data_IF_949996891564
#
_entry.id   IF_949996891564
#
_cell.length_a   1.000
_cell.length_b   1.000
_cell.length_c   1.000
_cell.angle_alpha   90.00
_cell.angle_beta   90.00
_cell.angle_gamma   90.00
#
_symmetry.space_group_name_H-M   'P 1'
#
loop_
_entity.id
_entity.type
_entity.pdbx_description
1 polymer ?
#
# COMPACT_ATOMS: atom_id res chain seq x y z
N UNK A 1 23.68 -4.30 -3.05
CA UNK A 1 24.20 -3.25 -3.00
C UNK A 1 24.04 -2.32 -4.03
N UNK A 2 22.93 -2.31 -5.23
CA UNK A 2 22.00 -1.45 -5.64
C UNK A 2 20.90 -1.11 -5.49
N UNK A 3 20.29 -1.61 -4.23
CA UNK A 3 19.08 -0.89 -3.43
C UNK A 3 20.11 0.36 -2.74
N UNK A 4 21.49 0.35 -2.20
CA UNK A 4 22.37 1.29 -1.47
C UNK A 4 22.32 2.81 -2.37
N UNK A 5 23.05 2.04 -3.63
CA UNK A 5 23.51 3.15 -4.86
C UNK A 5 22.60 3.77 -5.14
N UNK A 6 21.31 2.67 -5.69
CA UNK A 6 19.89 3.83 -5.69
C UNK A 6 19.61 4.88 -5.02
N UNK A 7 19.51 4.76 -3.55
CA UNK A 7 19.24 5.35 -2.45
C UNK A 7 20.20 6.37 -2.04
N UNK A 8 21.88 6.22 -2.22
CA UNK A 8 22.29 6.95 -2.13
C UNK A 8 22.41 8.08 -3.34
N UNK A 9 22.28 7.55 -4.78
CA UNK A 9 22.18 8.20 -5.76
C UNK A 9 20.69 9.39 -6.06
N UNK A 10 19.85 8.86 -5.16
CA UNK A 10 18.50 9.99 -4.90
C UNK A 10 18.77 10.74 -4.10
N UNK A 11 19.49 10.38 -2.82
CA UNK A 11 19.88 10.99 -1.56
C UNK A 11 20.59 12.40 -2.42
N UNK A 12 21.83 12.21 -3.35
CA UNK A 12 22.51 12.86 -3.87
C UNK A 12 21.54 14.42 -4.88
N UNK A 13 20.89 13.91 -5.51
CA UNK A 13 20.33 14.46 -6.18
C UNK A 13 19.34 15.28 -5.61
N UNK A 14 18.52 14.83 -4.90
CA UNK A 14 18.04 15.50 -4.07
C UNK A 14 18.47 16.35 -2.88
N UNK A 15 19.76 16.47 -2.29
CA UNK A 15 20.26 16.95 -2.13
C UNK A 15 20.83 18.18 -2.68
N UNK A 16 21.27 17.98 -3.76
CA UNK A 16 21.57 18.98 -4.80
C UNK A 16 20.65 20.17 -5.38
N UNK A 17 19.14 19.50 -5.56
CA UNK A 17 18.01 20.25 -5.92
C UNK A 17 17.81 21.49 -4.86
N UNK A 18 17.74 20.76 -3.57
CA UNK A 18 17.20 21.40 -2.23
C UNK A 18 18.46 22.50 -2.09
N UNK A 19 19.55 21.97 -2.24
CA UNK A 19 20.96 22.56 -1.90
C UNK A 19 21.49 24.03 -2.87
N UNK A 20 21.68 23.77 -3.89
CA UNK A 20 22.27 24.17 -4.81
C UNK A 20 21.35 25.47 -6.11
N UNK A 21 20.24 24.28 -6.29
CA UNK A 21 19.09 24.70 -7.21
C UNK A 21 17.69 25.68 -6.46
N UNK A 22 17.55 25.00 -5.62
CA UNK A 22 16.13 25.93 -4.86
C UNK A 22 16.70 26.39 -4.20
N UNK A 23 18.06 26.48 -3.05
CA UNK A 23 18.62 26.67 -1.86
C UNK A 23 17.43 27.10 -0.98
N UNK A 24 16.84 26.06 -0.44
CA UNK A 24 15.67 25.87 0.60
C UNK A 24 16.50 25.46 1.66
N UNK A 25 17.82 25.52 2.18
CA UNK A 25 18.91 24.66 3.16
C UNK A 25 18.99 26.06 3.88
N UNK A 26 17.99 25.81 5.18
CA UNK A 26 18.73 27.02 6.49
C UNK A 26 19.43 26.05 7.23
N UNK A 27 20.09 26.67 7.99
CA UNK A 27 21.04 25.81 9.00
C UNK A 27 19.84 25.30 10.14
N UNK A 28 20.39 23.72 10.30
CA UNK A 28 19.68 22.97 11.58
C UNK A 28 19.59 23.77 12.14
N UNK A 29 18.42 24.11 13.18
CA UNK A 29 18.57 24.36 14.08
C UNK A 29 17.75 23.58 15.20
N UNK A 30 17.75 23.47 16.56
CA UNK A 30 17.46 22.42 17.49
C UNK A 30 15.89 23.02 17.59
N UNK A 31 15.74 23.96 17.93
CA UNK A 31 14.25 24.53 18.45
C UNK A 31 13.90 24.28 17.03
N UNK A 32 14.11 24.20 16.13
CA UNK A 32 13.19 23.99 14.66
C UNK A 32 13.09 22.69 14.23
N UNK A 33 13.91 21.91 15.03
CA UNK A 33 13.55 20.67 14.82
C UNK A 33 12.68 20.00 15.72
N UNK A 34 12.83 20.35 16.88
CA UNK A 34 11.95 19.99 18.04
C UNK A 34 10.72 20.08 17.38
N UNK A 35 10.43 21.94 17.25
CA UNK A 35 9.32 22.63 16.57
C UNK A 35 8.58 21.83 15.52
N UNK A 36 9.29 21.16 14.14
CA UNK A 36 8.88 20.73 13.06
C UNK A 36 8.52 19.01 13.53
N UNK A 37 9.12 18.24 14.49
CA UNK A 37 9.11 16.79 14.60
C UNK A 37 7.89 16.61 14.89
N UNK A 38 7.09 17.29 15.90
CA UNK A 38 5.54 17.62 15.96
C UNK A 38 4.42 16.83 14.70
N UNK A 39 4.75 18.17 13.80
CA UNK A 39 3.90 18.23 12.89
C UNK A 39 4.32 16.70 12.11
N UNK A 40 5.63 16.32 11.58
CA UNK A 40 6.29 15.57 10.93
C UNK A 40 5.60 14.30 11.82
N UNK A 41 5.90 13.94 12.91
CA UNK A 41 5.29 12.70 13.75
C UNK A 41 3.75 12.67 13.43
N UNK A 42 3.08 13.48 13.35
CA UNK A 42 1.60 13.42 12.94
C UNK A 42 1.11 12.69 11.56
N UNK A 43 2.07 12.75 10.74
CA UNK A 43 2.35 11.90 9.51
C UNK A 43 2.58 10.95 9.62
N UNK A 44 4.16 11.01 9.52
CA UNK A 44 5.49 9.82 9.66
C UNK A 44 5.01 8.59 10.42
N UNK A 45 4.44 9.09 11.86
CA UNK A 45 4.00 8.37 13.04
C UNK A 45 2.86 7.19 12.43
N UNK A 46 1.79 7.64 11.92
CA UNK A 46 1.38 6.35 11.43
C UNK A 46 1.23 5.59 10.14
N UNK A 47 2.05 6.23 9.53
CA UNK A 47 2.55 5.77 8.40
C UNK A 47 4.02 4.41 8.64
N UNK A 48 4.57 4.68 9.32
CA UNK A 48 5.45 4.26 9.75
C UNK A 48 4.64 2.77 10.55
N UNK A 49 3.50 3.47 11.51
CA UNK A 49 2.65 1.99 12.20
C UNK A 49 2.23 0.90 11.43
N UNK A 50 1.77 2.10 10.40
CA UNK A 50 0.98 1.25 9.28
C UNK A 50 1.90 0.00 8.47
N UNK A 51 3.23 0.54 8.47
CA UNK A 51 4.11 -0.66 7.55
C UNK A 51 4.97 -1.27 8.57
N UNK A 52 4.81 -1.52 10.14
CA UNK A 52 5.15 -2.48 10.67
C UNK A 52 4.31 -3.69 11.19
N UNK A 53 2.78 -3.23 10.89
CA UNK A 53 1.83 -4.26 10.81
C UNK A 53 2.39 -5.42 9.81
N UNK A 54 2.22 -5.75 9.11
CA UNK A 54 2.83 -6.37 8.00
C UNK A 54 4.07 -7.35 8.83
N UNK A 55 4.98 -6.86 8.84
CA UNK A 55 6.53 -7.43 9.49
C UNK A 55 6.01 -8.16 10.71
N UNK A 56 5.07 -7.32 11.43
CA UNK A 56 4.34 -8.03 12.61
C UNK A 56 3.81 -9.66 12.52
N UNK A 57 2.89 -9.55 11.57
CA UNK A 57 2.75 -10.47 11.55
C UNK A 57 3.22 -11.66 10.67
N UNK A 58 3.97 -11.18 9.91
CA UNK A 58 5.39 -12.22 9.26
C UNK A 58 5.54 -12.81 10.13
N UNK A 59 6.47 -12.23 11.47
CA UNK A 59 7.40 -13.13 12.26
C UNK A 59 6.38 -14.22 12.87
N UNK A 60 5.25 -13.41 12.97
CA UNK A 60 4.18 -14.65 14.14
C UNK A 60 3.92 -15.83 12.62
N UNK A 61 4.09 -15.82 11.62
CA UNK A 61 3.59 -16.48 10.82
C UNK A 61 4.55 -17.75 10.28
N UNK A 62 6.05 -16.98 10.82
CA UNK A 62 7.06 -17.64 10.46
C UNK A 62 7.00 -18.42 11.89
N UNK A 63 7.28 -18.07 12.95
CA UNK A 63 7.12 -18.13 14.18
C UNK A 63 6.24 -19.65 14.77
N UNK A 64 5.07 -19.49 14.30
CA UNK A 64 4.25 -20.63 13.99
C UNK A 64 4.29 -21.36 13.11
N UNK A 65 5.23 -21.45 12.28
CA UNK A 65 5.67 -22.41 10.72
C UNK A 65 6.78 -23.33 11.63
N UNK A 66 7.31 -22.79 12.42
CA UNK A 66 8.83 -23.14 12.72
C UNK A 66 7.88 -24.64 13.66
N UNK A 67 7.07 -24.07 13.77
CA UNK A 67 6.53 -25.36 15.41
C UNK A 67 6.96 -26.93 14.31
N UNK A 68 6.70 -27.17 13.31
CA UNK A 68 6.45 -27.81 12.41
C UNK A 68 7.79 -28.13 11.74
N UNK A 69 9.08 -27.82 12.25
CA UNK A 69 9.91 -28.08 11.60
C UNK A 69 10.64 -27.67 9.90
N UNK A 70 12.03 -27.52 10.16
CA UNK A 70 12.97 -27.30 9.28
C UNK A 70 12.51 -27.13 8.05
N UNK A 71 11.58 -28.29 7.11
CA UNK A 71 11.01 -28.52 5.73
C UNK A 71 10.05 -27.64 5.66
N UNK A 72 8.89 -27.15 7.13
CA UNK A 72 7.87 -26.90 6.53
C UNK A 72 8.75 -25.23 6.58
N UNK A 73 9.33 -24.57 7.56
CA UNK A 73 10.34 -23.45 7.28
C UNK A 73 10.39 -23.40 5.73
N UNK A 74 11.35 -24.05 5.15
CA UNK A 74 11.89 -24.41 3.96
C UNK A 74 10.52 -23.80 2.95
N UNK A 75 9.76 -24.91 2.78
CA UNK A 75 8.46 -24.52 2.24
C UNK A 75 7.97 -23.06 1.81
N UNK A 76 7.59 -22.90 3.44
CA UNK A 76 7.63 -21.39 3.70
C UNK A 76 8.10 -20.45 2.78
N UNK A 77 9.31 -20.57 3.07
CA UNK A 77 10.40 -19.30 2.71
C UNK A 77 10.55 -19.73 1.19
N UNK A 78 9.96 -20.61 0.18
CA UNK A 78 9.99 -20.95 -1.15
C UNK A 78 8.61 -20.03 -1.32
N UNK A 79 7.53 -20.32 -0.71
CA UNK A 79 6.54 -19.50 -1.00
C UNK A 79 6.79 -17.99 -0.77
N UNK A 80 7.28 -17.45 0.09
CA UNK A 80 8.03 -15.97 0.06
C UNK A 80 8.72 -15.46 -0.79
N UNK A 81 9.46 -16.63 -1.35
CA UNK A 81 10.30 -15.76 -2.86
C UNK A 81 8.97 -15.81 -4.14
N UNK A 82 8.44 -16.71 -4.13
CA UNK A 82 7.45 -17.01 -5.09
C UNK A 82 6.57 -15.39 -4.98
N UNK A 83 5.93 -14.90 -4.01
CA UNK A 83 4.87 -13.95 -3.62
C UNK A 83 5.27 -12.37 -4.82
N UNK A 84 6.90 -11.99 -4.25
CA UNK A 84 7.07 -10.93 -5.58
C UNK A 84 6.81 -10.93 -6.31
N UNK A 85 7.61 -12.35 -6.90
CA UNK A 85 7.75 -12.71 -8.92
C UNK A 85 5.64 -12.73 -9.30
N UNK A 86 4.85 -13.09 -8.42
CA UNK A 86 3.87 -13.84 -9.15
C UNK A 86 2.68 -12.56 -8.69
N UNK A 87 3.25 -11.72 -7.75
CA UNK A 87 2.30 -10.67 -7.47
C UNK A 87 2.94 -9.29 -7.25
N UNK A 88 3.89 -9.00 -7.88
CA UNK A 88 4.98 -7.75 -7.98
C UNK A 88 4.21 -6.66 -8.07
N UNK A 89 2.54 -7.22 -9.27
CA UNK A 89 1.86 -5.92 -10.04
C UNK A 89 0.90 -5.25 -8.89
N UNK A 90 0.47 -6.08 -7.70
CA UNK A 90 -0.24 -5.44 -6.61
C UNK A 90 0.66 -4.27 -5.80
N UNK A 91 1.83 -4.73 -5.58
CA UNK A 91 2.81 -3.77 -5.16
C UNK A 91 3.15 -2.73 -5.89
N UNK A 92 3.20 -2.80 -7.39
CA UNK A 92 3.74 -1.32 -8.37
C UNK A 92 2.30 -0.78 -8.37
N UNK A 93 0.86 -1.46 -8.98
CA UNK A 93 -0.29 -0.57 -8.62
C UNK A 93 -0.81 0.12 -7.63
N UNK A 94 -0.63 0.15 -6.74
CA UNK A 94 -0.25 0.41 -5.07
C UNK A 94 0.03 2.33 -4.93
N UNK A 95 1.61 1.89 -5.96
CA UNK A 95 2.83 3.31 -5.95
C UNK A 95 1.95 3.95 -6.70
N UNK A 96 1.54 3.35 -8.20
CA UNK A 96 0.80 3.81 -9.24
C UNK A 96 -0.23 4.55 -8.92
N UNK A 97 -1.29 4.32 -8.63
CA UNK A 97 -2.90 4.93 -8.11
C UNK A 97 -2.96 5.63 -7.29
N UNK A 98 -2.39 5.73 -6.43
CA UNK A 98 -1.94 6.87 -5.09
C UNK A 98 -2.00 8.31 -5.77
N UNK A 99 -0.61 8.51 -6.57
CA UNK A 99 -0.89 9.75 -7.05
C UNK A 99 -2.14 10.65 -7.98
N UNK A 100 -2.61 9.66 -8.83
CA UNK A 100 -3.91 9.37 -9.84
C UNK A 100 -4.94 9.71 -8.92
N UNK A 101 -5.23 9.20 -7.83
CA UNK A 101 -6.74 9.61 -6.94
C UNK A 101 -6.41 10.99 -6.05
N UNK A 102 -5.09 10.82 -5.85
CA UNK A 102 -4.73 12.50 -5.08
C UNK A 102 -4.95 13.49 -6.32
N UNK A 103 -4.13 13.27 -7.67
CA UNK A 103 -4.47 14.16 -8.82
C UNK A 103 -5.99 14.51 -8.93
N UNK A 104 -6.82 13.66 -8.99
CA UNK A 104 -8.19 13.57 -9.50
C UNK A 104 -9.18 14.44 -8.63
N UNK A 105 -8.37 14.06 -7.58
CA UNK A 105 -9.43 14.82 -6.29
C UNK A 105 -9.20 16.15 -5.88
N UNK A 106 -7.83 16.85 -6.52
CA UNK A 106 -7.47 17.70 -6.30
C UNK A 106 -7.66 18.45 -7.56
N UNK A 107 -8.21 17.89 -8.48
CA UNK A 107 -9.02 18.47 -9.73
C UNK A 107 -10.42 18.46 -9.44
N UNK A 108 -10.63 17.92 -8.23
CA UNK A 108 -12.42 18.11 -8.02
C UNK A 108 -12.94 17.13 -9.17
N UNK A 109 -12.41 16.17 -9.92
CA UNK A 109 -13.42 15.43 -10.52
C UNK A 109 -13.04 13.52 -10.22
N UNK A 110 -14.30 13.68 -9.04
CA UNK A 110 -14.66 12.46 -8.13
C UNK A 110 -15.25 11.40 -9.22
N UNK A 111 -15.74 11.92 -10.28
CA UNK A 111 -16.03 10.77 -11.10
C UNK A 111 -14.76 9.57 -11.68
N UNK A 112 -13.86 10.24 -11.32
CA UNK A 112 -12.22 10.12 -11.90
C UNK A 112 -11.95 9.32 -11.13
N UNK A 113 -11.70 9.74 -9.69
CA UNK A 113 -11.31 9.24 -8.30
C UNK A 113 -11.99 7.67 -8.38
N UNK A 114 -13.42 7.63 -8.84
CA UNK A 114 -14.02 6.34 -8.49
C UNK A 114 -13.73 5.43 -9.89
N UNK A 115 -13.55 5.78 -11.10
CA UNK A 115 -12.94 5.14 -12.30
C UNK A 115 -11.92 4.54 -12.06
N UNK A 116 -11.08 5.40 -11.67
CA UNK A 116 -9.57 4.79 -11.17
C UNK A 116 -9.36 3.56 -9.86
N UNK A 117 -10.55 3.90 -8.91
CA UNK A 117 -10.65 2.80 -7.81
C UNK A 117 -11.19 1.37 -8.51
N UNK A 118 -12.21 1.48 -9.68
CA UNK A 118 -12.70 0.58 -10.20
C UNK A 118 -12.07 -0.04 -10.97
N UNK A 119 -10.78 0.62 -12.07
CA UNK A 119 -9.93 0.27 -12.76
C UNK A 119 -9.14 -0.43 -12.25
N UNK A 120 -8.23 0.07 -11.28
CA UNK A 120 -7.28 -0.57 -9.92
C UNK A 120 -8.01 -2.04 -9.52
N UNK A 121 -9.58 -2.19 -9.34
CA UNK A 121 -9.75 -3.42 -8.55
C UNK A 121 -10.27 -4.45 -9.73
N UNK A 122 -10.32 -3.91 -10.80
CA UNK A 122 -10.48 -4.68 -12.15
C UNK A 122 -9.21 -5.67 -12.42
N UNK A 123 -8.20 -4.47 -12.60
CA UNK A 123 -6.50 -5.52 -12.85
C UNK A 123 -6.04 -5.93 -11.96
N UNK A 124 -6.90 -6.03 -10.64
CA UNK A 124 -6.21 -6.45 -9.46
C UNK A 124 -6.74 -7.99 -9.78
N UNK A 125 -8.15 -8.14 -9.79
CA UNK A 125 -8.50 -9.31 -10.26
C UNK A 125 -8.54 -9.82 -11.29
N UNK A 126 -8.30 -9.43 -12.62
CA UNK A 126 -7.80 -9.90 -13.46
C UNK A 126 -6.75 -10.89 -13.32
N UNK A 127 -5.57 -9.61 -12.91
CA UNK A 127 -4.07 -10.27 -12.69
C UNK A 127 -3.72 -11.58 -11.59
N UNK A 128 -4.93 -11.34 -10.57
CA UNK A 128 -4.30 -12.79 -9.56
C UNK A 128 -5.01 -13.93 -10.15
N UNK A 129 -6.25 -13.81 -11.15
CA UNK A 129 -6.81 -14.69 -11.26
C UNK A 129 -5.99 -15.81 -12.33
N UNK A 130 -5.45 -14.73 -13.22
CA UNK A 130 -4.58 -15.23 -14.74
C UNK A 130 -2.99 -15.81 -13.69
N UNK A 131 -2.37 -15.19 -13.17
CA UNK A 131 -1.02 -15.63 -12.20
C UNK A 131 -1.70 -16.80 -11.48
N UNK A 132 -2.62 -16.75 -10.60
CA UNK A 132 -3.15 -18.06 -10.17
C UNK A 132 -3.27 -19.36 -10.91
N UNK A 133 -4.00 -19.11 -11.72
CA UNK A 133 -4.08 -20.14 -12.93
C UNK A 133 -2.71 -20.20 -13.48
N UNK A 134 -2.12 -19.59 -13.97
CA UNK A 134 -1.08 -19.88 -14.28
C UNK A 134 0.16 -20.93 -13.29
N UNK A 135 0.04 -20.58 -12.46
CA UNK A 135 0.39 -21.79 -11.11
C UNK A 135 0.06 -22.76 -10.61
N UNK A 136 -1.20 -22.45 -10.57
CA UNK A 136 -2.04 -24.09 -10.65
C UNK A 136 -1.43 -25.05 -11.90
N UNK A 137 -1.52 -24.73 -13.08
CA UNK A 137 -1.08 -25.56 -14.07
C UNK A 137 0.42 -25.41 -14.32
N UNK A 138 0.86 -24.76 -13.41
CA UNK A 138 2.53 -25.13 -13.28
C UNK A 138 3.62 -25.92 -11.91
N UNK A 139 2.21 -25.99 -10.86
CA UNK A 139 2.48 -26.61 -9.94
C UNK A 139 3.74 -27.46 -9.79
N UNK A 140 3.56 -28.48 -10.13
CA UNK A 140 4.09 -29.70 -10.64
C UNK A 140 5.79 -29.16 -10.67
N UNK A 141 5.99 -27.96 -11.61
CA UNK A 141 7.32 -27.54 -12.53
C UNK A 141 7.97 -26.95 -11.66
N UNK A 142 6.72 -26.03 -10.42
CA UNK A 142 7.36 -25.16 -9.55
C UNK A 142 8.31 -26.25 -8.24
N UNK A 143 7.40 -27.39 -8.15
CA UNK A 143 7.94 -27.96 -7.15
C UNK A 143 9.41 -28.41 -7.94
N UNK A 144 9.72 -29.03 -8.80
CA UNK A 144 10.55 -29.40 -9.31
C UNK A 144 11.67 -28.55 -9.80
N UNK A 145 11.51 -27.41 -9.80
CA UNK A 145 12.43 -25.93 -10.00
C UNK A 145 12.86 -25.48 -8.82
N UNK A 146 12.67 -25.63 -7.72
CA UNK A 146 12.60 -25.19 -6.34
C UNK A 146 13.45 -26.99 -5.18
N UNK A 147 13.52 -28.21 -6.34
CA UNK A 147 14.06 -29.14 -5.64
C UNK A 147 13.43 -29.65 -4.32
N UNK A 148 11.35 -29.17 -4.15
CA UNK A 148 11.01 -29.35 -3.15
C UNK A 148 10.49 -30.79 -3.01
N UNK A 149 11.07 -31.20 -1.34
CA UNK A 149 10.52 -32.69 -1.16
C UNK A 149 9.73 -32.56 -0.04
N UNK A 150 8.75 -33.60 0.04
CA UNK A 150 8.12 -33.81 1.71
C UNK A 150 7.25 -32.66 1.67
N UNK A 151 7.32 -32.07 2.89
CA UNK A 151 6.22 -31.15 3.50
C UNK A 151 6.59 -30.28 2.57
N UNK A 152 7.65 -29.70 2.14
CA UNK A 152 7.97 -28.54 1.92
C UNK A 152 7.26 -28.65 0.20
N UNK A 153 7.60 -29.46 -0.86
CA UNK A 153 6.77 -29.65 -1.72
C UNK A 153 5.46 -29.24 -1.60
N UNK A 154 4.59 -30.14 -0.10
CA UNK A 154 3.40 -30.08 -0.02
C UNK A 154 2.95 -28.72 -0.06
N UNK A 155 3.81 -27.55 0.58
CA UNK A 155 3.31 -26.29 0.95
C UNK A 155 3.43 -25.56 -0.14
N UNK A 156 4.35 -25.95 -0.82
CA UNK A 156 4.90 -25.27 -2.45
C UNK A 156 3.37 -25.83 -3.11
N UNK A 157 2.86 -26.79 -3.49
CA UNK A 157 1.16 -27.35 -4.25
C UNK A 157 0.17 -26.33 -3.62
N UNK A 158 0.09 -26.59 -2.17
CA UNK A 158 -0.85 -25.87 -1.94
C UNK A 158 -0.81 -24.56 -2.25
N UNK A 159 0.58 -23.69 -1.92
CA UNK A 159 0.36 -22.66 -2.24
C UNK A 159 -0.09 -22.32 -4.05
N UNK A 160 0.21 -22.88 -4.41
CA UNK A 160 -0.25 -22.96 -6.36
C UNK A 160 -1.62 -23.42 -6.44
N UNK A 161 -1.71 -24.49 -6.29
CA UNK A 161 -3.67 -24.68 -5.76
C UNK A 161 -4.78 -23.90 -5.09
N UNK A 162 -4.39 -23.15 -4.45
CA UNK A 162 -5.09 -22.51 -3.23
C UNK A 162 -4.98 -21.11 -2.65
N UNK A 163 -4.08 -21.40 -1.74
CA UNK A 163 -3.17 -19.79 -1.15
C UNK A 163 -3.34 -18.98 -2.04
N UNK A 164 -2.63 -19.03 -3.35
CA UNK A 164 -2.10 -18.02 -3.95
C UNK A 164 -3.90 -17.52 -4.33
N UNK A 165 -4.70 -17.82 -4.92
CA UNK A 165 -5.70 -16.85 -4.92
C UNK A 165 -6.06 -16.26 -4.13
N UNK A 166 -6.07 -16.43 -2.66
CA UNK A 166 -6.21 -15.94 -1.34
C UNK A 166 -5.48 -14.35 -1.77
N UNK A 167 -4.45 -13.92 -2.43
CA UNK A 167 -3.79 -12.81 -2.87
C UNK A 167 -4.60 -11.60 -3.37
N UNK A 168 -6.11 -12.49 -3.87
CA UNK A 168 -6.82 -11.36 -4.52
C UNK A 168 -7.66 -10.19 -3.29
N UNK A 169 -7.81 -11.08 -2.10
CA UNK A 169 -8.15 -9.96 -0.97
C UNK A 169 -6.69 -9.30 -0.26
N UNK A 170 -6.16 -9.14 -0.58
CA UNK A 170 -4.71 -8.83 -0.32
C UNK A 170 -4.98 -7.93 -1.17
N UNK A 171 -4.63 -8.14 -2.96
CA UNK A 171 -4.82 -6.77 -3.12
C UNK A 171 -5.94 -5.79 -3.25
N UNK A 172 -7.08 -6.02 -2.76
CA UNK A 172 -8.34 -5.29 -2.48
C UNK A 172 -7.98 -4.69 -0.92
N UNK A 173 -7.22 -5.33 -0.12
CA UNK A 173 -6.63 -4.57 0.79
C UNK A 173 -5.60 -3.07 0.44
N UNK A 174 -5.02 -3.49 -0.32
CA UNK A 174 -3.64 -2.52 -0.89
C UNK A 174 -4.40 -0.89 -1.76
N UNK A 175 -5.20 -1.78 -2.41
CA UNK A 175 -6.00 -1.06 -3.50
C UNK A 175 -6.70 0.25 -2.56
N UNK A 176 -7.44 -0.21 -1.41
CA UNK A 176 -8.38 0.12 -0.43
C UNK A 176 -7.31 1.09 0.80
N UNK A 177 -5.78 0.36 0.77
CA UNK A 177 -4.78 1.64 1.81
C UNK A 177 -4.33 2.91 0.92
N UNK A 178 -4.13 2.60 -0.33
CA UNK A 178 -3.58 3.24 -1.52
C UNK A 178 -4.94 4.24 -1.56
N UNK A 179 -6.12 4.50 -1.49
CA UNK A 179 -7.48 5.30 -1.38
C UNK A 179 -7.33 5.83 0.02
N UNK A 180 -7.35 5.06 0.78
CA UNK A 180 -7.43 5.94 2.42
C UNK A 180 -5.63 6.74 2.52
N UNK A 181 -5.12 6.60 2.40
CA UNK A 181 -3.50 7.41 2.12
C UNK A 181 -3.72 8.45 1.62
N UNK A 182 -4.15 8.63 0.30
CA UNK A 182 -4.16 9.64 -0.99
C UNK A 182 -5.27 10.48 -0.71
N UNK A 183 -6.58 10.38 -0.30
CA UNK A 183 -7.13 10.82 -0.21
C UNK A 183 -7.82 11.10 1.25
N UNK A 184 -6.70 11.42 2.33
CA UNK A 184 -6.68 12.21 3.71
C UNK A 184 -7.13 11.27 4.36
N UNK A 185 -7.42 9.89 4.70
CA UNK A 185 -7.92 9.09 5.65
C UNK A 185 -6.73 8.10 6.07
N UNK A 186 -5.75 8.34 6.35
CA UNK A 186 -4.36 7.61 6.50
C UNK A 186 -4.49 6.83 7.67
N UNK A 187 -5.22 7.18 8.83
CA UNK A 187 -5.99 6.45 9.92
C UNK A 187 -6.27 4.77 9.50
N UNK A 188 -7.16 5.03 8.47
CA UNK A 188 -8.15 3.94 7.52
C UNK A 188 -6.71 2.57 7.86
N UNK A 189 -5.96 3.52 6.62
CA UNK A 189 -4.86 2.84 6.28
C UNK A 189 -3.96 1.92 7.56
N UNK A 190 -3.80 2.60 8.22
CA UNK A 190 -3.71 1.97 9.70
C UNK A 190 -4.27 0.12 10.34
N UNK A 191 -5.71 1.12 10.58
CA UNK A 191 -6.59 0.29 11.42
C UNK A 191 -6.61 -0.85 10.71
N UNK A 192 -6.99 -0.75 9.16
CA UNK A 192 -7.05 -1.80 7.85
C UNK A 192 -5.91 -2.71 7.86
N UNK A 193 -4.32 -2.71 8.34
CA UNK A 193 -3.35 -3.26 8.65
C UNK A 193 -2.89 -3.66 9.51
N UNK A 194 -3.51 -2.81 10.76
CA UNK A 194 -3.35 -3.88 12.21
C UNK A 194 -4.49 -5.08 12.37
N UNK A 195 -5.57 -4.60 11.86
CA UNK A 195 -6.90 -5.49 11.93
C UNK A 195 -6.65 -6.73 11.19
N UNK A 196 -5.75 -6.31 9.64
CA UNK A 196 -5.68 -7.80 9.33
C UNK A 196 -4.16 -8.34 9.63
N UNK A 197 -3.16 -7.80 10.15
CA UNK A 197 -2.80 -8.35 10.73
C UNK A 197 -2.52 -9.26 12.23
N UNK A 198 -3.86 -8.46 12.88
CA UNK A 198 -3.94 -9.16 14.67
C UNK A 198 -5.14 -9.91 14.59
N UNK A 199 -6.45 -9.38 14.32
CA UNK A 199 -7.81 -10.09 13.66
C UNK A 199 -7.94 -11.08 12.48
N UNK A 200 -7.54 -10.53 12.21
CA UNK A 200 -7.00 -11.81 10.43
C UNK A 200 -6.16 -12.24 10.67
N UNK A 201 -4.63 -12.15 10.29
CA UNK A 201 -3.55 -12.97 10.42
C UNK A 201 -3.92 -13.93 11.59
N UNK A 202 -3.18 -13.68 13.10
CA UNK A 202 -3.00 -14.45 14.16
C UNK A 202 -3.93 -15.69 14.18
N UNK A 203 -5.43 -15.10 14.67
CA UNK A 203 -6.06 -16.21 15.11
C UNK A 203 -6.63 -17.17 14.44
N UNK A 204 -6.65 -17.31 12.83
CA UNK A 204 -6.59 -17.96 11.56
C UNK A 204 -5.60 -18.40 11.57
N UNK A 205 -4.20 -18.07 11.85
CA UNK A 205 -3.39 -19.18 11.65
C UNK A 205 -3.09 -20.13 12.79
N UNK A 206 -3.43 -19.53 13.78
CA UNK A 206 -3.06 -20.16 15.19
C UNK A 206 -4.54 -21.02 15.01
N UNK A 207 -5.24 -20.93 14.80
CA UNK A 207 -6.68 -22.36 14.45
C UNK A 207 -6.02 -23.46 13.17
N UNK A 208 -5.69 -22.82 12.49
CA UNK A 208 -5.60 -23.57 10.98
C UNK A 208 -4.40 -24.31 11.27
N UNK A 209 -2.96 -23.47 11.96
CA UNK A 209 -1.78 -24.38 12.18
C UNK A 209 -2.09 -25.48 13.61
N UNK A 210 -3.24 -25.63 14.45
CA UNK A 210 -3.82 -26.95 15.16
C UNK A 210 -4.87 -27.82 14.67
N UNK A 211 -5.72 -27.32 13.60
CA UNK A 211 -6.32 -28.04 12.78
C UNK A 211 -5.63 -28.52 11.43
N UNK A 212 -4.61 -28.28 10.72
CA UNK A 212 -3.69 -28.79 9.61
C UNK A 212 -2.09 -28.71 9.54
N UNK A 213 -1.94 -28.32 11.16
CA UNK A 213 -0.64 -28.36 10.94
C UNK A 213 -0.14 -27.30 9.78
N UNK A 214 1.42 -27.44 9.55
CA UNK A 214 1.96 -26.28 8.77
C UNK A 214 1.12 -26.17 6.83
N UNK A 215 0.42 -27.01 6.87
CA UNK A 215 -0.25 -26.65 5.57
C UNK A 215 -1.60 -25.48 5.85
N UNK A 216 -2.15 -25.44 7.14
CA UNK A 216 -3.04 -24.81 8.31
C UNK A 216 -2.78 -23.21 8.15
N UNK A 217 -1.22 -22.77 8.69
CA UNK A 217 -0.98 -21.78 9.26
C UNK A 217 -0.97 -21.17 7.95
N UNK A 218 -0.79 -22.09 6.24
CA UNK A 218 -0.75 -20.62 5.43
C UNK A 218 -2.17 -20.55 5.08
N UNK A 219 -3.52 -21.23 4.72
CA UNK A 219 -4.86 -21.30 4.66
C UNK A 219 -4.75 -20.10 5.65
N UNK A 220 -5.05 -20.34 7.11
CA UNK A 220 -5.37 -19.61 8.30
C UNK A 220 -4.80 -18.16 7.48
N UNK A 221 -3.19 -17.94 6.93
CA UNK A 221 -2.90 -16.62 6.52
C UNK A 221 -4.09 -16.11 5.16
N UNK A 222 -4.88 -16.91 4.52
CA UNK A 222 -4.82 -16.32 3.18
C UNK A 222 -6.50 -16.24 3.93
N UNK A 223 -6.78 -16.63 4.38
CA UNK A 223 -8.19 -16.44 4.77
C UNK A 223 -8.63 -15.34 5.87
N UNK A 224 -7.15 -14.91 6.51
CA UNK A 224 -7.43 -13.74 7.67
C UNK A 224 -7.30 -12.36 6.40
N UNK A 225 -7.43 -12.53 5.37
CA UNK A 225 -6.95 -11.56 4.68
C UNK A 225 -8.14 -11.62 3.82
N UNK A 226 -9.45 -12.46 4.05
CA UNK A 226 -10.57 -12.33 3.04
C UNK A 226 -11.48 -11.16 3.60
N UNK A 227 -11.54 -11.61 4.79
CA UNK A 227 -12.63 -10.30 5.76
C UNK A 227 -11.98 -8.81 5.56
N UNK A 228 -10.73 -8.14 6.04
CA UNK A 228 -10.19 -7.43 5.40
C UNK A 228 -9.91 -6.80 4.31
N UNK A 229 -10.03 -7.36 3.26
CA UNK A 229 -9.40 -7.27 1.68
C UNK A 229 -11.25 -6.50 1.47
N UNK A 230 -12.48 -7.66 1.61
CA UNK A 230 -13.96 -7.21 1.28
C UNK A 230 -14.06 -6.10 2.26
N UNK A 231 -13.64 -5.68 3.38
CA UNK A 231 -14.40 -4.43 4.20
C UNK A 231 -13.14 -3.06 3.64
N UNK A 232 -12.15 -3.33 3.28
CA UNK A 232 -11.03 -2.19 3.00
C UNK A 232 -11.97 -1.79 1.32
N UNK A 233 -12.70 -2.51 0.10
CA UNK A 233 -13.32 -2.05 -0.72
C UNK A 233 -14.52 -1.16 -0.39
N UNK A 234 -15.05 -1.74 0.26
CA UNK A 234 -16.31 -1.60 0.88
C UNK A 234 -16.30 0.14 1.51
N UNK A 235 -15.25 0.42 2.18
CA UNK A 235 -15.00 1.34 3.14
C UNK A 235 -14.38 2.28 2.00
N UNK A 236 -13.41 2.04 0.70
CA UNK A 236 -13.42 2.82 -0.18
C UNK A 236 -14.29 3.35 -1.29
N UNK A 237 -15.19 2.62 -1.37
CA UNK A 237 -16.53 3.04 -1.83
C UNK A 237 -16.99 4.31 -0.91
N UNK A 238 -17.58 3.72 0.17
CA UNK A 238 -18.13 4.45 1.54
C UNK A 238 -17.32 6.04 1.16
N UNK A 239 -15.95 5.96 1.44
CA UNK A 239 -15.27 7.41 1.54
C UNK A 239 -15.30 7.97 -0.03
N UNK A 240 -15.27 7.47 -0.54
CA UNK A 240 -15.30 8.39 -2.12
C UNK A 240 -16.75 8.55 -2.37
N UNK A 241 -17.64 7.73 -2.28
CA UNK A 241 -19.11 8.73 -2.38
C UNK A 241 -19.16 9.38 -1.32
N UNK A 242 -18.97 9.79 0.16
CA UNK A 242 -18.81 11.19 1.06
C UNK A 242 -18.54 11.69 0.34
N UNK A 243 -17.06 11.62 -0.04
CA UNK A 243 -16.48 13.09 -0.89
C UNK A 243 -17.37 13.54 -2.03
N UNK A 244 -17.85 12.62 -2.89
CA UNK A 244 -19.03 12.79 -3.64
C UNK A 244 -19.98 13.81 -3.66
N UNK A 245 -20.63 13.70 -2.21
CA UNK A 245 -21.90 14.79 -1.88
C UNK A 245 -21.04 15.57 -0.72
N UNK A 246 -19.65 16.02 -0.44
CA UNK A 246 -19.48 17.37 -0.59
C UNK A 246 -19.12 18.11 -0.86
N UNK A 247 -18.62 17.39 -2.51
CA UNK A 247 -18.01 18.37 -3.43
C UNK A 247 -18.89 18.38 -4.59
N UNK A 248 -20.14 18.24 -4.36
CA UNK A 248 -21.59 18.36 -5.45
C UNK A 248 -21.83 19.12 -5.42
N UNK A 249 -21.39 20.29 -4.22
CA UNK A 249 -22.19 21.86 -4.62
C UNK A 249 -21.21 22.10 -5.98
N UNK A 250 -22.24 23.43 -6.24
CA UNK A 250 -21.83 23.97 -7.70
C UNK A 250 -20.49 24.15 -7.70
N UNK A 251 -19.74 24.07 -8.74
CA UNK A 251 -18.36 24.09 -8.63
C UNK A 251 -17.91 25.17 -8.59
N UNK A 252 -16.93 25.70 -7.83
CA UNK A 252 -16.57 27.06 -8.05
C UNK A 252 -16.32 27.47 -9.07
N UNK A 253 -17.31 28.69 -9.70
CA UNK A 253 -16.77 29.00 -11.05
C UNK A 253 -15.33 29.72 -11.36
N UNK A 254 -15.21 28.80 -12.74
CA UNK A 254 -13.77 28.72 -13.35
C UNK A 254 -13.57 30.52 -12.61
N UNK A 255 -12.24 31.01 -12.15
CA UNK A 255 -11.88 32.46 -12.02
C UNK A 255 -11.48 31.93 -13.50
N UNK A 256 -12.08 33.07 -14.14
CA UNK A 256 -11.95 33.45 -15.69
C UNK A 256 -11.19 34.73 -15.18
N UNK A 257 -10.15 34.93 -15.30
CA UNK A 257 -9.15 35.55 -15.38
C UNK A 257 -8.94 36.49 -16.92
N UNK A 258 -9.63 37.31 -16.85
CA UNK A 258 -9.94 38.17 -17.96
C UNK A 258 -8.24 38.65 -18.79
N UNK A 259 -8.31 37.85 -20.43
CA UNK A 259 -6.71 38.12 -21.15
C UNK A 259 -6.69 39.16 -21.04
N UNK A 260 -7.20 40.19 -20.43
CA UNK A 260 -6.72 41.93 -20.68
C UNK A 260 -7.19 42.49 -19.52
N UNK A 261 -6.70 41.86 -18.34
CA UNK A 261 -6.30 42.49 -17.43
C UNK A 261 -4.79 42.80 -17.16
N UNK A 262 -4.23 43.76 -17.09
CA UNK A 262 -2.53 44.51 -17.54
C UNK A 262 -2.21 44.38 -16.07
N UNK A 263 -1.39 43.14 -15.96
CA UNK A 263 -0.41 43.11 -14.73
C UNK A 263 0.22 44.45 -14.20
N UNK A 264 -0.75 45.36 -13.50
CA UNK A 264 0.06 46.25 -13.18
C UNK A 264 1.06 46.17 -11.78
N UNK A 265 1.66 46.59 -11.76
CA UNK A 265 3.08 46.18 -10.65
C UNK A 265 2.12 46.48 -9.00
N UNK A 266 0.71 47.34 -9.39
CA UNK A 266 0.28 47.55 -8.10
C UNK A 266 -0.36 46.32 -7.17
N UNK A 267 -0.65 45.18 -8.23
CA UNK A 267 -1.34 44.04 -7.51
C UNK A 267 -0.58 42.87 -6.92
N UNK A 268 0.59 42.90 -7.50
CA UNK A 268 2.02 41.91 -7.09
C UNK A 268 2.50 42.72 -5.56
N UNK A 269 2.45 44.32 -5.38
CA UNK A 269 2.85 44.55 -4.21
C UNK A 269 1.06 44.13 -3.05
N UNK A 270 0.16 44.48 -3.58
CA UNK A 270 -1.38 44.40 -2.69
C UNK A 270 -1.04 42.52 -1.92
N UNK A 271 -0.29 41.71 -2.96
CA UNK A 271 -0.27 40.35 -3.09
C UNK A 271 0.46 40.05 -1.47
N UNK A 272 1.82 40.73 -1.70
CA UNK A 272 3.29 40.29 -0.98
C UNK A 272 2.94 40.82 0.26
N UNK A 273 2.22 42.02 0.86
CA UNK A 273 1.70 42.75 2.25
C UNK A 273 0.38 41.88 2.81
N UNK A 274 -0.06 41.40 1.98
CA UNK A 274 -0.83 40.08 2.97
C UNK A 274 -0.14 38.82 3.61
N UNK A 275 0.48 38.65 2.71
CA UNK A 275 1.86 37.52 3.51
C UNK A 275 2.55 37.76 4.74
N UNK A 276 2.55 38.80 4.90
CA UNK A 276 3.85 39.32 5.67
C UNK A 276 2.49 40.43 6.78
N UNK A 277 1.97 39.83 7.66
CA UNK A 277 1.36 39.90 8.76
C UNK A 277 1.47 38.63 9.93
N UNK A 278 2.09 39.16 11.19
CA UNK A 278 2.35 38.53 12.30
C UNK A 278 1.01 37.54 12.63
#
# INVERSE_FOLDING_TARGET
>A
MTVVLSRCLLAAVGWHGVARVHRLLAAPSWTGLVKDAGTLVGIAGPAVLTNLATPVAGVYVTTSMARFGDAAVAGAAIVDRMVPVAFGTIFALTGAVGPILAQNLGAGRLDRVRATLLASLALIVLWVLAVWLGLFLARDWVVIAFSAEGVSADLVRLFCTAVAGGFLFVGFLFVGNATFNNLGFPLLATGFNWGRATLGTMPFVAAGGWLGGAPGVLIGQAAGSVLFGIAAVWVAFRVTGRLGRIGGGPAPEAVVVPADVPLSDKAAAALTAQINRP
#
